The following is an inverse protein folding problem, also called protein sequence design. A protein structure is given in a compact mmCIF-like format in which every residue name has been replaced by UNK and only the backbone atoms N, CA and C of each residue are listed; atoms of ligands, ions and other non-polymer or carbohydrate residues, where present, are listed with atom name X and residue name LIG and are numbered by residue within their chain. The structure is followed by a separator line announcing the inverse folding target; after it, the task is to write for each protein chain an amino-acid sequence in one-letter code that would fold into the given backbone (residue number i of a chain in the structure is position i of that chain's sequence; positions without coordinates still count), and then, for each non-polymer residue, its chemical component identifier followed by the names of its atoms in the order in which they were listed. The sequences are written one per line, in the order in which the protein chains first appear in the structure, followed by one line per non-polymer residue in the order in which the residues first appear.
data_IF_129482162808
#
_entry.id   IF_129482162808
#
_cell.length_a   1.000
_cell.length_b   1.000
_cell.length_c   1.000
_cell.angle_alpha   90.00
_cell.angle_beta   90.00
_cell.angle_gamma   90.00
#
_symmetry.space_group_name_H-M   'P 1'
#
loop_
_entity.id
_entity.type
_entity.pdbx_description
1 polymer ?
#
# COMPACT_ATOMS: atom_id res chain seq x y z
N UNK A 1 -52.12 13.49 -18.45
CA UNK A 1 -51.60 12.71 -16.96
C UNK A 1 -50.41 12.15 -17.61
N UNK A 2 -50.59 10.86 -19.04
CA UNK A 2 -49.25 10.10 -19.21
C UNK A 2 -48.15 10.69 -19.39
N UNK A 3 -48.19 12.24 -20.18
CA UNK A 3 -46.75 12.96 -20.75
C UNK A 3 -46.37 13.65 -19.27
N UNK A 4 -47.01 13.78 -17.85
CA UNK A 4 -46.54 14.20 -16.64
C UNK A 4 -45.96 12.84 -16.01
N UNK A 5 -46.38 12.06 -16.39
CA UNK A 5 -45.85 11.04 -15.43
C UNK A 5 -44.23 10.31 -16.21
N UNK A 6 -44.32 9.99 -18.12
CA UNK A 6 -43.34 10.10 -18.50
C UNK A 6 -41.92 11.04 -18.05
N UNK A 7 -42.71 12.33 -17.72
CA UNK A 7 -41.77 13.49 -17.68
C UNK A 7 -41.08 13.48 -16.13
N UNK A 8 -42.06 13.13 -15.10
CA UNK A 8 -41.54 12.51 -13.38
C UNK A 8 -40.30 11.54 -13.97
N UNK A 9 -40.80 10.81 -14.72
CA UNK A 9 -39.93 9.26 -14.27
C UNK A 9 -38.46 9.26 -14.76
N UNK A 10 -38.52 9.98 -16.03
CA UNK A 10 -37.45 10.77 -16.60
C UNK A 10 -36.95 11.80 -15.74
N UNK A 11 -37.20 12.53 -15.03
CA UNK A 11 -36.80 13.52 -13.98
C UNK A 11 -36.02 12.89 -12.98
N UNK A 12 -36.81 12.00 -12.47
CA UNK A 12 -36.13 10.84 -11.06
C UNK A 12 -35.21 9.79 -11.47
N UNK A 13 -35.77 9.56 -13.07
CA UNK A 13 -34.53 8.50 -13.35
C UNK A 13 -32.86 9.75 -13.66
N UNK A 14 -32.77 10.82 -13.90
CA UNK A 14 -32.26 12.01 -14.20
C UNK A 14 -31.09 11.96 -12.99
N UNK A 15 -32.37 12.23 -11.44
CA UNK A 15 -31.90 13.04 -10.15
C UNK A 15 -31.01 11.30 -9.69
N UNK A 16 -32.12 10.28 -10.21
CA UNK A 16 -30.81 9.16 -9.20
C UNK A 16 -29.64 8.87 -10.27
N UNK A 17 -29.41 9.16 -11.69
CA UNK A 17 -28.17 9.54 -12.26
C UNK A 17 -27.09 9.91 -11.78
N UNK A 18 -27.59 11.78 -11.23
CA UNK A 18 -26.92 12.30 -10.65
C UNK A 18 -26.60 12.30 -9.42
N UNK A 19 -27.08 11.22 -8.53
CA UNK A 19 -27.04 10.94 -7.03
C UNK A 19 -26.11 9.93 -7.11
N UNK A 20 -26.18 8.69 -7.82
CA UNK A 20 -25.08 7.41 -8.06
C UNK A 20 -24.25 8.29 -8.89
N UNK A 21 -23.71 9.14 -9.53
CA UNK A 21 -22.82 10.01 -10.19
C UNK A 21 -21.71 10.42 -9.07
N UNK A 22 -22.55 10.99 -8.53
CA UNK A 22 -22.11 11.81 -6.96
C UNK A 22 -21.63 10.33 -5.74
N UNK A 23 -21.69 9.48 -5.80
CA UNK A 23 -21.81 8.59 -4.99
C UNK A 23 -20.50 8.04 -5.26
N UNK A 24 -20.37 7.43 -6.83
CA UNK A 24 -18.88 6.99 -7.41
C UNK A 24 -17.39 8.00 -7.33
N UNK A 25 -18.18 9.34 -7.85
CA UNK A 25 -16.75 10.28 -7.03
C UNK A 25 -16.40 10.51 -5.82
N UNK A 26 -17.38 10.32 -4.70
CA UNK A 26 -17.17 10.38 -3.27
C UNK A 26 -16.61 8.87 -2.78
N UNK A 27 -16.99 7.90 -3.65
CA UNK A 27 -16.28 6.67 -3.14
C UNK A 27 -14.88 6.64 -3.68
N UNK A 28 -14.81 7.15 -4.78
CA UNK A 28 -13.01 6.95 -5.23
C UNK A 28 -12.74 8.14 -4.86
N UNK A 29 -12.65 9.00 -4.45
CA UNK A 29 -12.24 10.10 -3.51
C UNK A 29 -11.61 9.30 -2.23
N UNK A 30 -12.76 8.85 -1.72
CA UNK A 30 -12.39 8.28 -0.66
C UNK A 30 -11.10 6.78 -0.74
N UNK A 31 -11.52 6.06 -1.40
CA UNK A 31 -10.50 5.44 -2.56
C UNK A 31 -9.11 6.01 -2.18
N UNK A 32 -9.16 7.11 -2.97
CA UNK A 32 -7.33 7.57 -3.45
C UNK A 32 -6.84 8.25 -2.32
N UNK A 33 -7.97 8.48 -1.05
CA UNK A 33 -7.20 8.84 0.13
C UNK A 33 -6.31 8.17 1.08
N UNK A 34 -6.86 6.47 1.04
CA UNK A 34 -6.28 5.34 1.84
C UNK A 34 -4.87 4.66 1.05
N UNK A 35 -5.87 4.87 -0.83
CA UNK A 35 -4.63 4.37 -1.70
C UNK A 35 -3.05 5.09 -1.19
N UNK A 36 -3.22 5.87 -1.58
CA UNK A 36 -1.73 6.82 -1.06
C UNK A 36 -1.67 7.09 0.20
N UNK A 37 -2.09 6.47 0.91
CA UNK A 37 -1.99 6.43 2.78
C UNK A 37 -0.26 5.89 2.53
N UNK A 38 0.76 6.80 3.08
CA UNK A 38 2.61 6.51 3.13
C UNK A 38 2.51 5.48 4.92
N UNK A 39 3.43 4.44 4.59
CA UNK A 39 3.20 3.23 5.17
C UNK A 39 4.87 2.75 5.42
N UNK A 40 4.66 1.81 6.29
CA UNK A 40 5.90 1.11 6.16
C UNK A 40 4.88 -0.61 6.44
N UNK A 41 5.25 -1.23 6.43
CA UNK A 41 5.40 -2.85 6.25
C UNK A 41 5.95 -3.52 7.52
N UNK A 42 5.39 -4.05 8.35
CA UNK A 42 6.37 -4.87 9.75
C UNK A 42 5.52 -6.16 10.12
N UNK A 43 5.82 -7.04 9.86
CA UNK A 43 5.36 -8.24 9.85
C UNK A 43 3.87 -8.09 9.47
N UNK A 44 3.94 -8.13 7.91
CA UNK A 44 2.80 -8.36 7.27
C UNK A 44 1.66 -7.29 7.76
N UNK A 45 1.76 -6.50 8.53
CA UNK A 45 1.14 -5.00 8.95
C UNK A 45 1.24 -4.15 8.21
N UNK A 46 0.54 -3.73 7.71
CA UNK A 46 0.81 -2.10 7.48
C UNK A 46 1.11 -1.06 8.09
N UNK A 47 1.62 -0.39 8.84
CA UNK A 47 1.82 0.94 9.42
C UNK A 47 1.62 2.08 8.92
N UNK A 48 0.26 2.89 9.38
CA UNK A 48 0.63 3.96 8.30
C UNK A 48 1.55 5.08 9.41
N UNK A 49 2.41 6.07 8.41
CA UNK A 49 2.66 6.95 8.88
C UNK A 49 2.19 7.82 9.54
N UNK A 50 2.39 8.71 10.68
CA UNK A 50 2.18 9.96 10.60
C UNK A 50 3.29 10.97 11.62
N UNK A 51 3.48 12.43 11.08
CA UNK A 51 4.65 12.67 11.51
C UNK A 51 4.39 13.77 12.59
N UNK A 52 4.65 13.95 13.62
CA UNK A 52 4.17 14.88 14.76
C UNK A 52 5.43 15.17 15.22
N UNK A 53 5.33 17.09 14.96
CA UNK A 53 6.85 17.34 15.21
C UNK A 53 8.01 16.43 14.63
N UNK A 54 9.06 16.33 15.59
CA UNK A 54 10.42 15.66 14.78
C UNK A 54 10.20 14.51 15.30
N UNK A 55 9.05 13.86 15.60
CA UNK A 55 8.47 12.31 16.09
C UNK A 55 8.29 11.74 14.77
N UNK A 56 8.47 10.32 13.98
CA UNK A 56 7.60 10.00 13.17
C UNK A 56 7.22 8.58 13.96
N UNK A 57 5.35 8.36 13.82
CA UNK A 57 4.93 7.39 14.53
C UNK A 57 4.05 6.91 13.19
N UNK A 58 4.50 4.77 13.43
CA UNK A 58 4.04 4.03 12.44
C UNK A 58 3.18 3.62 13.10
N UNK A 59 2.23 3.35 12.83
CA UNK A 59 0.45 2.83 13.61
C UNK A 59 -0.23 2.13 12.82
N UNK A 60 -0.40 0.46 13.57
CA UNK A 60 -0.96 -0.56 12.88
C UNK A 60 -1.93 -1.11 13.48
N UNK A 61 -2.94 -2.30 12.94
CA UNK A 61 -3.68 -2.84 13.80
C UNK A 61 -3.15 -4.56 12.88
N UNK A 62 -2.50 -5.25 13.23
CA UNK A 62 -2.92 -6.62 12.72
C UNK A 62 -3.69 -7.78 13.87
N UNK A 63 -3.73 -8.75 13.27
CA UNK A 63 -4.33 -9.56 14.07
C UNK A 63 -3.95 -10.03 15.55
N UNK A 64 -3.44 -9.89 15.97
CA UNK A 64 -2.30 -9.74 17.66
C UNK A 64 -2.75 -8.89 18.49
N UNK A 65 -2.81 -7.77 17.78
CA UNK A 65 -2.75 -6.42 18.86
C UNK A 65 -2.95 -4.91 17.33
N UNK A 66 -2.38 -4.40 18.36
CA UNK A 66 -1.84 -2.99 18.00
C UNK A 66 -0.54 -2.99 17.75
N UNK A 67 0.25 -2.35 17.11
CA UNK A 67 1.92 -2.31 16.69
C UNK A 67 2.17 -0.27 16.38
N UNK A 68 3.14 -0.28 17.23
CA UNK A 68 3.03 1.39 17.71
C UNK A 68 4.28 1.14 17.59
N UNK A 69 5.33 1.68 16.42
CA UNK A 69 6.82 2.02 16.53
C UNK A 69 6.97 3.56 16.21
N UNK A 70 7.77 4.17 17.04
CA UNK A 70 8.14 5.75 17.07
C UNK A 70 9.80 6.04 16.67
N UNK A 71 9.62 6.20 15.65
CA UNK A 71 11.12 7.11 15.36
C UNK A 71 11.24 8.50 15.94
N UNK A 72 12.17 8.31 16.42
CA UNK A 72 12.66 9.87 16.91
C UNK A 72 14.09 10.63 16.62
N UNK A 73 13.89 12.10 15.73
CA UNK A 73 15.23 11.87 15.26
C UNK A 73 15.05 12.04 14.21
N UNK A 74 15.91 12.71 13.09
CA UNK A 74 15.99 12.78 11.61
C UNK A 74 17.64 12.37 11.08
N UNK A 75 17.29 11.33 10.50
CA UNK A 75 19.07 10.46 9.84
C UNK A 75 19.22 12.27 8.74
N UNK A 76 20.58 12.18 9.85
CA UNK A 76 21.59 13.50 8.98
C UNK A 76 21.07 15.09 9.64
N UNK A 77 20.70 15.09 10.42
CA UNK A 77 20.14 15.77 11.68
C UNK A 77 20.66 15.76 12.90
N UNK A 78 20.01 14.43 13.41
CA UNK A 78 20.59 13.71 14.39
C UNK A 78 21.27 12.84 14.74
N UNK A 79 22.79 12.85 15.51
CA UNK A 79 23.62 11.97 15.05
C UNK A 79 23.37 10.06 15.79
N UNK A 80 21.97 10.24 16.49
CA UNK A 80 21.13 9.17 16.70
C UNK A 80 20.01 9.00 17.19
N UNK A 81 19.42 8.07 16.95
CA UNK A 81 18.39 7.91 16.09
C UNK A 81 17.39 7.02 17.19
N UNK A 82 16.07 7.01 17.85
CA UNK A 82 15.88 6.31 18.82
C UNK A 82 14.54 5.75 18.02
N UNK A 83 14.28 4.72 18.44
CA UNK A 83 13.72 3.62 17.68
C UNK A 83 12.86 2.66 18.58
N UNK A 84 11.84 2.98 19.28
CA UNK A 84 10.96 2.58 20.09
C UNK A 84 9.41 1.87 19.79
N UNK A 85 10.02 0.32 19.79
CA UNK A 85 9.08 -0.32 19.34
C UNK A 85 8.05 -0.84 20.64
N UNK A 86 6.27 -0.47 20.20
CA UNK A 86 5.25 -0.95 21.57
C UNK A 86 4.36 -2.05 20.68
N UNK A 87 5.17 -3.51 20.55
CA UNK A 87 4.27 -4.52 20.18
C UNK A 87 3.18 -5.11 21.19
N UNK A 88 2.29 -6.10 20.58
CA UNK A 88 1.42 -6.75 21.71
C UNK A 88 1.81 -7.65 22.34
N UNK A 89 1.09 -7.67 23.64
CA UNK A 89 1.36 -8.40 24.51
C UNK A 89 2.01 -7.48 25.74
N UNK A 90 2.20 -5.97 25.57
CA UNK A 90 2.74 -5.22 26.05
C UNK A 90 4.86 -5.44 26.01
N UNK A 91 4.95 -5.89 24.88
CA UNK A 91 6.38 -5.54 24.86
C UNK A 91 6.91 -4.08 24.29
N UNK A 92 7.81 -3.45 24.99
CA UNK A 92 8.09 -2.64 25.10
C UNK A 92 9.34 -2.29 24.72
N UNK A 93 10.29 -2.01 23.86
CA UNK A 93 11.95 -2.07 23.36
C UNK A 93 12.41 -0.61 23.02
N UNK A 94 13.18 -0.59 23.40
CA UNK A 94 14.25 1.10 22.68
C UNK A 94 15.33 0.37 22.38
N UNK A 95 15.62 1.08 21.18
CA UNK A 95 16.97 0.78 20.27
C UNK A 95 17.48 2.62 20.06
N UNK A 96 18.63 2.44 20.00
CA UNK A 96 19.50 3.92 19.99
C UNK A 96 20.29 3.42 18.35
N UNK A 97 19.98 3.82 17.26
CA UNK A 97 20.72 4.10 16.14
C UNK A 97 21.53 4.85 15.61
N UNK A 98 23.06 4.82 15.54
CA UNK A 98 24.02 5.67 15.65
C UNK A 98 24.61 5.64 13.79
N UNK A 99 24.52 6.63 12.78
CA UNK A 99 24.87 5.78 11.80
C UNK A 99 26.15 7.18 11.98
N UNK A 100 27.26 6.35 11.37
CA UNK A 100 28.92 7.08 11.16
C UNK A 100 28.42 7.51 9.45
N UNK A 101 28.83 8.95 9.19
CA UNK A 101 28.75 9.53 7.64
C UNK A 101 30.15 8.67 7.42
N UNK A 102 29.89 7.43 6.41
CA UNK A 102 31.71 7.66 5.64
C UNK A 102 31.37 7.50 3.91
N UNK A 103 31.88 8.56 2.99
CA UNK A 103 31.34 9.03 2.21
C UNK A 103 32.21 7.69 0.64
N UNK A 104 33.02 6.39 1.72
CA UNK A 104 33.30 6.22 0.52
C UNK A 104 33.27 5.06 0.20
N UNK A 105 32.66 4.09 1.37
CA UNK A 105 31.70 2.77 1.43
C UNK A 105 30.46 2.79 1.16
N UNK A 106 29.80 1.55 0.18
CA UNK A 106 28.63 1.44 -0.44
C UNK A 106 27.71 1.06 0.59
N UNK A 107 28.49 0.82 2.01
CA UNK A 107 27.58 0.04 3.31
C UNK A 107 27.89 0.97 4.79
N UNK A 108 26.90 1.77 4.89
CA UNK A 108 27.01 2.39 6.35
C UNK A 108 27.16 1.91 7.51
N UNK A 109 28.59 2.60 8.15
CA UNK A 109 28.82 1.91 9.23
C UNK A 109 27.53 2.40 10.34
N UNK A 110 26.66 1.28 10.88
CA UNK A 110 26.24 1.35 11.82
C UNK A 110 26.32 0.53 13.52
N UNK A 111 25.52 1.79 14.89
CA UNK A 111 25.83 0.84 15.77
C UNK A 111 24.41 1.36 16.35
N UNK A 112 23.97 -0.18 16.83
CA UNK A 112 22.81 0.06 17.82
C UNK A 112 23.16 -0.67 18.78
N UNK A 113 22.61 0.07 20.27
CA UNK A 113 22.21 0.23 21.30
C UNK A 113 21.11 -0.15 21.70
N UNK A 114 21.37 -0.77 23.01
CA UNK A 114 19.90 -0.96 23.80
C UNK A 114 19.58 -0.09 25.24
N UNK A 115 18.54 -0.04 25.68
CA UNK A 115 17.86 0.41 26.64
C UNK A 115 19.17 1.28 27.85
N UNK A 116 19.84 0.59 28.06
CA UNK A 116 20.69 -0.05 29.00
C UNK A 116 22.19 1.17 28.13
N UNK A 117 22.34 1.81 27.09
CA UNK A 117 23.23 1.89 26.41
C UNK A 117 24.71 0.81 26.35
N UNK A 118 24.22 -0.56 26.49
CA UNK A 118 24.93 -1.25 25.67
C UNK A 118 25.11 -1.48 24.26
N UNK A 119 26.35 -1.78 23.86
CA UNK A 119 26.28 -2.04 22.27
C UNK A 119 26.09 -3.12 21.69
N UNK A 120 24.54 -3.38 21.34
CA UNK A 120 24.27 -5.34 20.83
C UNK A 120 24.36 -5.35 19.52
N UNK A 121 25.16 -4.20 18.60
CA UNK A 121 25.35 -4.48 17.15
C UNK A 121 26.40 -3.44 17.15
N UNK A 122 27.01 -3.97 15.96
CA UNK A 122 28.29 -3.07 15.48
C UNK A 122 28.63 -3.27 14.23
N UNK A 123 28.22 -2.68 12.72
CA UNK A 123 28.59 -3.14 11.69
C UNK A 123 28.39 -2.29 10.69
N UNK A 124 27.81 -2.82 9.24
CA UNK A 124 27.44 -2.01 7.97
C UNK A 124 26.42 -2.49 7.88
N UNK A 125 25.80 -1.69 7.53
CA UNK A 125 23.98 -1.41 6.64
C UNK A 125 24.27 -0.78 5.32
N UNK A 126 23.11 -1.54 4.13
CA UNK A 126 22.99 -0.40 3.24
C UNK A 126 21.41 -1.03 2.90
N UNK A 127 20.98 0.08 2.39
CA UNK A 127 19.41 -0.30 1.95
C UNK A 127 19.15 -1.00 0.41
N UNK A 128 18.08 -1.81 1.22
CA UNK A 128 17.55 -2.97 0.10
C UNK A 128 18.76 -4.38 0.73
N UNK A 129 19.52 -4.34 1.32
CA UNK A 129 19.88 -5.67 1.88
C UNK A 129 18.94 -6.52 2.43
N UNK A 130 19.41 -7.87 2.43
CA UNK A 130 18.64 -8.53 3.27
C UNK A 130 18.72 -9.10 4.74
N UNK A 131 20.01 -8.31 4.85
CA UNK A 131 20.57 -8.62 5.95
C UNK A 131 21.64 -7.69 6.41
N UNK A 132 21.74 -7.49 7.76
CA UNK A 132 22.94 -6.41 8.01
C UNK A 132 24.07 -7.41 8.35
N UNK A 133 25.47 -6.76 7.92
CA UNK A 133 26.89 -7.49 8.00
C UNK A 133 27.22 -6.94 9.16
N UNK A 134 27.93 -7.86 10.25
CA UNK A 134 28.98 -7.68 11.10
C UNK A 134 30.07 -7.23 10.73
N UNK A 135 31.08 -6.49 11.97
CA UNK A 135 32.57 -6.40 11.31
C UNK A 135 33.54 -6.95 10.41
N UNK A 136 33.14 -8.42 10.37
CA UNK A 136 34.00 -9.37 9.32
C UNK A 136 33.13 -9.87 8.12
N UNK A 137 32.15 -8.43 7.89
CA UNK A 137 31.22 -8.95 6.98
C UNK A 137 30.36 -10.22 6.87
N UNK A 138 29.90 -10.82 7.80
CA UNK A 138 29.30 -11.78 7.88
C UNK A 138 27.96 -11.53 7.84
N UNK A 139 27.00 -12.26 7.38
CA UNK A 139 25.45 -12.03 7.60
C UNK A 139 24.91 -11.85 8.95
N UNK A 140 24.61 -10.84 9.56
CA UNK A 140 23.88 -11.20 11.05
C UNK A 140 22.51 -11.73 10.89
N UNK A 141 22.07 -12.98 11.52
CA UNK A 141 21.30 -13.95 11.02
C UNK A 141 19.91 -13.87 12.40
N UNK A 142 20.35 -13.20 12.80
CA UNK A 142 19.42 -13.37 14.59
C UNK A 142 18.32 -12.82 14.30
N UNK A 143 17.24 -13.02 15.04
CA UNK A 143 15.41 -12.42 14.71
C UNK A 143 15.21 -12.30 13.24
N UNK A 144 15.29 -13.40 12.02
CA UNK A 144 15.33 -12.75 11.08
C UNK A 144 13.97 -13.76 10.58
N UNK A 145 13.51 -14.36 11.38
CA UNK A 145 12.50 -14.46 11.27
C UNK A 145 11.51 -15.58 12.77
N UNK A 146 10.18 -15.48 12.64
CA UNK A 146 9.66 -16.29 14.13
C UNK A 146 8.80 -17.40 12.30
N UNK A 147 8.94 -18.22 13.25
CA UNK A 147 8.08 -19.73 13.02
C UNK A 147 6.98 -19.76 13.63
N UNK A 148 5.73 -19.18 13.22
CA UNK A 148 4.63 -19.45 13.04
C UNK A 148 3.96 -20.64 13.01
N UNK A 149 3.92 -21.12 14.50
CA UNK A 149 3.24 -23.04 14.47
C UNK A 149 2.06 -22.62 14.75
N UNK A 150 1.14 -23.32 14.23
CA UNK A 150 -0.27 -23.45 14.24
C UNK A 150 -0.95 -22.04 14.84
N UNK A 151 -1.00 -21.03 13.95
CA UNK A 151 -1.66 -19.80 14.35
C UNK A 151 -1.40 -19.55 15.22
N UNK A 152 -0.58 -19.34 16.07
CA UNK A 152 -0.17 -18.81 17.65
C UNK A 152 0.38 -17.52 17.45
N UNK A 153 -0.06 -16.99 18.56
CA UNK A 153 0.14 -15.32 18.62
C UNK A 153 1.57 -15.17 18.39
N UNK A 154 2.88 -14.84 17.63
CA UNK A 154 4.33 -14.84 18.01
C UNK A 154 4.69 -13.67 18.77
N UNK A 155 3.87 -12.86 18.88
CA UNK A 155 4.62 -11.94 20.22
C UNK A 155 4.39 -12.60 21.44
N UNK A 156 5.61 -13.38 21.68
CA UNK A 156 5.68 -13.84 23.08
C UNK A 156 6.40 -12.83 24.11
N UNK A 157 6.87 -13.43 25.26
CA UNK A 157 7.78 -12.97 25.88
C UNK A 157 9.24 -12.82 25.40
N UNK A 158 9.84 -13.83 24.74
CA UNK A 158 10.88 -14.21 24.46
C UNK A 158 10.95 -13.48 22.96
N UNK A 159 9.64 -12.76 22.66
CA UNK A 159 9.98 -12.22 20.88
C UNK A 159 11.12 -11.21 21.24
N UNK A 160 12.30 -11.31 19.94
CA UNK A 160 13.07 -10.86 19.47
C UNK A 160 13.21 -9.84 18.41
N UNK A 161 12.78 -8.51 18.53
CA UNK A 161 12.74 -8.37 17.40
C UNK A 161 14.10 -8.02 16.66
N UNK A 162 13.80 -8.10 15.32
CA UNK A 162 15.14 -8.01 14.24
C UNK A 162 16.10 -6.92 14.48
N UNK A 163 16.96 -7.06 14.16
CA UNK A 163 17.61 -5.47 14.77
C UNK A 163 18.01 -4.73 13.09
N UNK A 164 17.63 -5.46 12.16
CA UNK A 164 17.85 -4.51 10.65
C UNK A 164 16.49 -4.12 10.26
N UNK A 165 15.42 -4.00 10.96
CA UNK A 165 14.00 -3.88 11.00
C UNK A 165 14.40 -2.09 11.96
N UNK A 166 15.17 -2.60 12.87
CA UNK A 166 15.05 -1.36 13.98
C UNK A 166 15.88 -0.12 13.29
N UNK A 167 17.18 -0.47 11.83
CA UNK A 167 17.57 -0.04 10.88
C UNK A 167 17.05 0.82 10.41
N UNK A 168 16.10 -0.05 9.20
CA UNK A 168 15.47 0.52 8.18
C UNK A 168 14.76 1.57 8.82
N UNK A 169 13.92 1.34 9.94
CA UNK A 169 13.52 2.23 10.94
C UNK A 169 13.78 3.57 10.91
N UNK A 170 15.18 3.43 11.44
CA UNK A 170 15.84 4.65 11.63
C UNK A 170 16.32 5.37 10.66
N UNK A 171 16.00 5.16 9.67
CA UNK A 171 16.70 4.94 8.01
C UNK A 171 15.70 5.88 7.07
N UNK A 172 14.50 5.50 7.88
CA UNK A 172 13.23 5.46 7.10
C UNK A 172 12.99 4.84 5.74
N UNK A 173 13.39 3.48 5.63
CA UNK A 173 14.26 2.14 4.70
C UNK A 173 12.78 2.13 4.34
N UNK A 174 12.30 1.88 3.06
CA UNK A 174 11.05 1.22 3.27
C UNK A 174 9.28 1.25 3.05
N UNK A 175 9.76 2.68 3.56
CA UNK A 175 8.67 3.83 2.87
C UNK A 175 7.78 3.16 1.64
N UNK A 176 6.49 2.85 2.02
CA UNK A 176 5.82 2.68 0.89
C UNK A 176 4.37 3.54 0.92
N UNK A 177 3.59 3.36 0.08
CA UNK A 177 2.13 3.60 -0.81
C UNK A 177 1.56 2.02 -0.02
N UNK A 178 -0.04 1.90 0.37
CA UNK A 178 -0.39 1.44 0.78
C UNK A 178 -1.02 0.51 -0.20
N UNK A 179 -1.08 1.09 -1.30
CA UNK A 179 -1.63 0.57 -2.70
C UNK A 179 -0.84 0.01 -3.45
N UNK A 180 -1.45 -1.24 -4.29
CA UNK A 180 -0.28 -1.36 -5.18
C UNK A 180 -1.01 -0.21 -6.62
N UNK A 181 0.37 0.17 -6.91
CA UNK A 181 0.01 0.92 -8.42
C UNK A 181 -0.14 0.14 -9.40
N UNK A 182 0.40 -0.77 -9.77
CA UNK A 182 0.39 -1.58 -11.01
C UNK A 182 -0.90 -2.24 -10.99
N UNK A 183 -2.12 -2.94 -10.28
CA UNK A 183 -3.34 -2.70 -10.31
C UNK A 183 -4.45 -1.40 -10.31
N UNK A 184 -3.68 -0.56 -9.76
CA UNK A 184 -4.45 0.74 -10.03
C UNK A 184 -4.36 1.50 -11.68
N UNK A 185 -3.15 0.99 -12.05
CA UNK A 185 -2.87 1.37 -13.62
C UNK A 185 -3.96 0.25 -14.52
N UNK A 186 -3.67 -1.01 -14.25
CA UNK A 186 -4.65 -1.76 -14.95
C UNK A 186 -6.07 -1.35 -14.92
N UNK A 187 -6.44 -1.05 -13.32
CA UNK A 187 -8.28 -0.62 -12.94
C UNK A 187 -8.51 0.49 -14.28
N UNK A 188 -7.19 1.52 -14.37
CA UNK A 188 -7.34 2.80 -14.95
C UNK A 188 -7.52 2.74 -16.47
N UNK A 189 -6.70 1.44 -16.94
CA UNK A 189 -6.77 1.15 -18.32
C UNK A 189 -8.13 0.46 -18.80
N UNK A 190 -8.77 -0.18 -17.80
CA UNK A 190 -10.11 -0.83 -17.77
C UNK A 190 -11.24 0.61 -18.02
N UNK A 191 -10.94 0.95 -16.95
CA UNK A 191 -11.65 2.77 -17.06
C UNK A 191 -11.96 2.76 -18.67
N UNK A 192 -10.62 3.40 -18.59
CA UNK A 192 -10.97 4.10 -20.30
C UNK A 192 -11.27 2.92 -21.55
N UNK A 193 -11.34 1.96 -21.71
CA UNK A 193 -11.90 1.41 -22.60
C UNK A 193 -13.26 1.21 -22.22
N UNK A 194 -13.41 0.69 -21.02
CA UNK A 194 -15.41 1.13 -20.79
C UNK A 194 -15.72 2.17 -21.30
N UNK A 195 -15.43 3.27 -21.22
CA UNK A 195 -15.61 4.49 -21.69
C UNK A 195 -15.74 4.64 -23.08
N UNK A 196 -14.40 4.52 -23.60
CA UNK A 196 -14.47 4.38 -24.93
C UNK A 196 -16.06 3.55 -25.47
N UNK A 197 -15.98 2.19 -25.05
CA UNK A 197 -16.77 1.32 -25.60
C UNK A 197 -18.35 1.40 -25.49
N UNK A 198 -18.13 2.78 -23.93
CA UNK A 198 -20.19 3.34 -23.43
C UNK A 198 -19.72 4.69 -25.35
N UNK A 199 -19.12 5.35 -25.24
CA UNK A 199 -19.14 6.71 -26.03
C UNK A 199 -19.49 6.17 -27.17
N UNK A 200 -18.75 5.21 -27.78
CA UNK A 200 -18.55 4.75 -29.11
C UNK A 200 -19.12 3.11 -29.85
N UNK A 201 -19.95 2.83 -28.95
CA UNK A 201 -20.04 1.05 -29.19
C UNK A 201 -19.71 0.39 -30.10
N UNK A 202 -19.29 1.19 -31.59
CA UNK A 202 -19.20 0.85 -32.69
C UNK A 202 -17.33 0.85 -32.99
N UNK A 203 -17.19 1.17 -32.23
CA UNK A 203 -15.28 1.36 -32.26
C UNK A 203 -14.30 0.01 -32.08
N UNK A 204 -14.95 -0.80 -31.30
CA UNK A 204 -13.97 -2.13 -31.16
C UNK A 204 -14.77 -3.07 -32.07
N UNK A 205 -15.72 -2.90 -32.62
CA UNK A 205 -16.20 -3.60 -33.70
C UNK A 205 -15.95 -3.65 -35.37
N UNK A 206 -15.52 -2.12 -35.48
CA UNK A 206 -15.14 -1.93 -36.75
C UNK A 206 -13.80 -1.78 -36.41
N UNK A 207 -13.08 -1.43 -35.21
CA UNK A 207 -11.75 -1.86 -35.58
C UNK A 207 -11.14 -3.42 -36.09
N UNK A 208 -12.11 -4.48 -35.41
CA UNK A 208 -12.05 -5.39 -35.80
C UNK A 208 -12.58 -6.11 -37.20
N UNK A 209 -12.88 -4.98 -37.70
CA UNK A 209 -13.42 -5.10 -38.96
C UNK A 209 -12.88 -4.42 -39.91
N UNK A 210 -12.50 -3.39 -39.67
CA UNK A 210 -11.48 -2.99 -40.61
C UNK A 210 -10.85 -2.92 -41.72
N UNK A 211 -10.30 -4.20 -41.57
CA UNK A 211 -9.21 -5.02 -43.04
C UNK A 211 -9.96 -6.44 -43.22
N UNK A 212 -11.08 -6.20 -43.09
CA UNK A 212 -11.88 -7.14 -43.58
C UNK A 212 -13.30 -7.10 -44.53
N UNK A 213 -13.58 -5.65 -44.07
CA UNK A 213 -15.40 -5.47 -44.88
C UNK A 213 -15.45 -4.26 -44.92
N UNK A 214 -15.88 -3.34 -46.38
CA UNK A 214 -15.69 -1.77 -45.92
C UNK A 214 -17.29 -1.58 -45.19
N UNK A 215 -18.35 -2.06 -45.16
CA UNK A 215 -19.35 -1.64 -44.24
C UNK A 215 -19.39 -2.58 -43.31
N UNK A 216 -19.07 -3.01 -42.24
CA UNK A 216 -19.51 -3.82 -41.24
C UNK A 216 -20.85 -3.84 -40.48
N UNK A 217 -20.89 -4.71 -40.56
CA UNK A 217 -22.79 -4.31 -39.53
C UNK A 217 -22.63 -5.48 -38.04
N UNK A 218 -22.95 -4.94 -36.97
CA UNK A 218 -22.72 -5.65 -35.60
C UNK A 218 -24.45 -6.73 -35.73
N UNK A 219 -24.22 -8.07 -35.55
CA UNK A 219 -25.85 -8.40 -34.61
C UNK A 219 -26.30 -8.10 -33.61
N UNK A 220 -27.46 -7.69 -33.91
CA UNK A 220 -28.49 -8.16 -32.00
C UNK A 220 -27.68 -8.89 -31.27
N UNK A 221 -27.34 -9.55 -31.87
CA UNK A 221 -26.76 -10.27 -30.26
C UNK A 221 -25.36 -9.51 -29.60
N UNK A 222 -24.77 -9.37 -30.50
CA UNK A 222 -23.15 -8.38 -30.34
C UNK A 222 -23.68 -7.07 -29.61
N UNK A 223 -24.80 -6.26 -29.76
CA UNK A 223 -25.22 -5.02 -28.96
C UNK A 223 -25.74 -5.69 -27.69
N UNK A 224 -26.07 -6.70 -27.84
CA UNK A 224 -27.00 -7.36 -26.63
C UNK A 224 -26.00 -7.44 -25.48
N UNK A 225 -24.95 -8.39 -25.52
CA UNK A 225 -23.64 -8.65 -25.29
C UNK A 225 -23.18 -7.02 -24.73
N UNK A 226 -23.02 -6.03 -25.45
CA UNK A 226 -22.01 -5.08 -25.45
C UNK A 226 -22.58 -4.24 -24.19
N UNK A 227 -24.21 -4.22 -24.02
CA UNK A 227 -24.91 -3.64 -23.16
C UNK A 227 -24.45 -4.20 -21.75
N UNK A 228 -24.76 -5.74 -21.75
CA UNK A 228 -24.42 -6.39 -20.47
C UNK A 228 -22.94 -6.04 -19.76
N UNK A 229 -21.88 -5.58 -20.87
CA UNK A 229 -20.26 -5.60 -20.58
C UNK A 229 -20.56 -4.25 -19.89
N UNK A 230 -21.44 -3.61 -20.10
CA UNK A 230 -21.42 -1.84 -19.91
C UNK A 230 -21.97 -1.55 -18.37
N UNK A 231 -22.80 -2.85 -17.78
CA UNK A 231 -23.05 -2.87 -16.49
C UNK A 231 -22.26 -4.14 -15.71
N UNK A 232 -21.30 -5.32 -16.28
CA UNK A 232 -20.75 -5.52 -15.28
C UNK A 232 -19.51 -4.96 -15.42
N UNK A 233 -18.89 -4.70 -16.23
CA UNK A 233 -17.44 -3.90 -15.90
C UNK A 233 -16.82 -2.73 -15.19
N UNK A 234 -18.15 -2.07 -14.83
CA UNK A 234 -17.96 -1.34 -13.57
C UNK A 234 -17.69 -1.62 -12.21
N UNK A 235 -18.41 -2.78 -12.28
CA UNK A 235 -18.38 -4.15 -10.88
C UNK A 235 -17.00 -4.41 -10.78
N UNK A 236 -16.51 -4.89 -11.99
CA UNK A 236 -14.70 -5.80 -11.87
C UNK A 236 -14.06 -4.52 -12.07
N UNK A 237 -14.30 -3.13 -12.11
CA UNK A 237 -13.11 -2.22 -11.85
C UNK A 237 -13.15 -1.64 -10.48
N UNK A 238 -14.29 -1.39 -10.03
CA UNK A 238 -14.46 -1.34 -8.53
C UNK A 238 -13.57 -2.25 -7.47
N UNK A 239 -13.98 -4.12 -8.15
CA UNK A 239 -13.45 -4.81 -7.03
C UNK A 239 -12.07 -4.82 -7.83
N UNK A 240 -11.88 -4.91 -8.85
CA UNK A 240 -10.26 -4.35 -8.61
C UNK A 240 -9.51 -3.14 -7.97
N UNK A 241 -10.06 -2.41 -8.08
CA UNK A 241 -9.70 -1.22 -6.95
C UNK A 241 -9.63 -1.41 -5.98
N UNK A 242 -10.51 -2.28 -5.06
CA UNK A 242 -10.57 -2.54 -3.58
C UNK A 242 -9.61 -3.56 -3.28
N UNK A 243 -9.39 -4.40 -4.39
CA UNK A 243 -7.73 -5.48 -4.30
C UNK A 243 -6.60 -4.50 -4.22
N UNK A 244 -6.48 -3.22 -5.05
CA UNK A 244 -5.45 -2.98 -4.28
C UNK A 244 -5.20 -1.89 -3.58
N UNK A 245 -5.99 -2.22 -2.73
CA UNK A 245 -5.55 -1.32 -1.16
C UNK A 245 -4.92 -2.44 -0.23
N UNK A 246 -5.43 -3.72 -0.57
CA UNK A 246 -4.90 -4.73 0.11
C UNK A 246 -3.52 -5.64 -0.15
#
# INVERSE_FOLDING_TARGET
MVIENIKRLAKESKIFIIALTLLVITLSWMYFLVFFTKGVVYDEVFLKKEVIGADTHYIGKGRWGQIHITVKGIKGIHDNIEVIYRLPNNIVEKYEVGFEKNNEDFREKVVIKDINNNIIFEGRYREGDIFLFDKNEEPFIEGIGHIIINDQNPYKSDYKIYLKSVVSFASGEGEQIRGDVRLLVISIFLIIITVIDIKYPLFFFRLRHSLSVENPEPSDFYITMQRISWCISPIIILIGLLAAIF
#
